data_IF_162908037806
#
_entry.id   IF_162908037806
#
_cell.length_a   1.000
_cell.length_b   1.000
_cell.length_c   1.000
_cell.angle_alpha   90.00
_cell.angle_beta   90.00
_cell.angle_gamma   90.00
#
_symmetry.space_group_name_H-M   'P 1'
#
loop_
_entity.id
_entity.type
_entity.pdbx_description
1 polymer ?
#
# COMPACT_ATOMS: atom_id res chain seq x y z
N UNK A 1 -5.37 -16.07 35.09
CA UNK A 1 -5.76 -15.25 33.86
C UNK A 1 -3.97 -14.42 32.90
N UNK A 2 -3.95 -14.75 32.03
CA UNK A 2 -2.35 -14.65 31.64
C UNK A 2 -2.47 -13.48 31.02
N UNK A 3 -2.48 -11.79 31.06
CA UNK A 3 -2.53 -10.65 30.46
C UNK A 3 -1.38 -11.00 29.56
N UNK A 4 -1.47 -10.24 28.35
CA UNK A 4 0.04 -10.60 27.40
C UNK A 4 0.19 -9.06 27.10
N UNK A 5 1.54 -8.90 27.13
CA UNK A 5 2.47 -7.47 26.79
C UNK A 5 1.75 -6.72 25.45
N UNK A 6 1.29 -5.43 26.20
CA UNK A 6 0.47 -4.88 24.85
C UNK A 6 -1.25 -5.13 25.05
N UNK A 7 -1.80 -5.70 25.82
CA UNK A 7 -3.14 -5.71 26.00
C UNK A 7 -3.39 -4.90 27.00
N UNK A 8 -4.35 -4.41 26.64
CA UNK A 8 -5.53 -3.05 28.11
C UNK A 8 -6.15 -3.94 29.17
N UNK A 9 -5.71 -3.57 30.40
CA UNK A 9 -6.37 -3.48 32.00
C UNK A 9 -6.67 -2.94 32.43
N UNK A 10 -8.19 -2.70 33.16
CA UNK A 10 -8.74 -2.30 33.69
C UNK A 10 -8.63 -2.75 35.26
N UNK A 11 -7.74 -1.62 36.33
CA UNK A 11 -7.68 -2.03 37.15
C UNK A 11 -7.49 -0.76 38.17
N UNK A 12 -8.46 -0.48 39.77
CA UNK A 12 -7.89 0.52 40.64
C UNK A 12 -8.85 1.71 39.68
N UNK A 13 -9.61 2.16 39.31
CA UNK A 13 -10.23 2.64 38.33
C UNK A 13 -9.76 3.21 37.26
N UNK A 14 -8.81 2.71 36.75
CA UNK A 14 -7.95 3.28 35.43
C UNK A 14 -8.10 2.09 34.52
N UNK A 15 -7.27 2.58 32.97
CA UNK A 15 -7.21 1.69 32.22
C UNK A 15 -4.96 2.29 32.10
N UNK A 16 -4.41 0.28 32.06
CA UNK A 16 -3.67 0.01 31.65
C UNK A 16 -3.23 -0.20 30.55
N UNK A 17 -1.88 -0.47 30.20
CA UNK A 17 -0.90 -1.27 28.85
C UNK A 17 -0.01 -1.88 29.69
N UNK A 18 -0.35 -3.25 29.65
CA UNK A 18 0.80 -4.18 30.09
C UNK A 18 2.21 -4.25 29.61
N UNK A 19 3.37 -4.12 30.40
CA UNK A 19 4.43 -3.67 29.62
C UNK A 19 5.63 -5.65 30.05
N UNK A 20 6.32 -5.44 28.96
CA UNK A 20 7.40 -6.81 28.65
C UNK A 20 8.16 -7.34 30.56
N UNK A 21 8.12 -6.49 31.40
CA UNK A 21 8.61 -6.93 32.31
C UNK A 21 7.91 -7.42 33.24
N UNK A 22 6.54 -8.19 32.97
CA UNK A 22 5.35 -8.53 33.70
C UNK A 22 5.70 -10.19 33.47
N UNK A 23 5.92 -10.82 34.64
CA UNK A 23 5.54 -12.00 34.93
C UNK A 23 3.77 -12.54 35.11
N UNK A 24 3.86 -13.86 35.39
CA UNK A 24 2.52 -14.82 35.83
C UNK A 24 2.07 -13.84 36.90
N UNK A 25 2.44 -13.31 38.52
CA UNK A 25 1.86 -13.17 39.35
C UNK A 25 1.96 -12.13 39.34
N UNK A 26 2.77 -11.17 38.34
CA UNK A 26 3.14 -9.76 38.60
C UNK A 26 2.79 -9.09 37.32
N UNK A 27 1.99 -7.91 37.18
CA UNK A 27 1.97 -7.04 36.15
C UNK A 27 2.96 -5.61 36.17
N UNK A 28 3.97 -5.51 35.09
CA UNK A 28 4.13 -4.07 34.85
C UNK A 28 3.50 -3.56 34.04
N UNK A 29 2.52 -1.87 34.24
CA UNK A 29 1.53 -1.62 34.32
C UNK A 29 1.93 0.27 33.56
N UNK A 30 1.14 0.71 33.03
CA UNK A 30 1.86 2.21 32.77
C UNK A 30 0.25 2.61 32.02
N UNK A 31 -0.23 3.74 32.51
CA UNK A 31 -1.30 3.89 32.78
C UNK A 31 -1.64 4.46 31.37
N UNK A 32 -2.79 4.47 30.42
CA UNK A 32 -3.36 4.47 29.31
C UNK A 32 -2.98 6.02 28.83
N UNK A 33 -2.18 7.00 28.12
CA UNK A 33 -1.76 8.38 28.22
C UNK A 33 -0.75 8.85 29.01
N UNK A 34 -0.53 7.88 30.18
CA UNK A 34 0.35 8.56 30.93
C UNK A 34 1.55 8.16 30.83
N UNK A 35 3.05 8.95 31.54
CA UNK A 35 4.26 8.53 31.17
C UNK A 35 4.61 7.79 31.88
N UNK A 36 6.31 7.25 31.71
CA UNK A 36 6.94 6.15 32.31
C UNK A 36 7.29 6.05 33.66
N UNK A 37 6.93 7.50 34.18
CA UNK A 37 7.27 7.59 35.93
C UNK A 37 5.99 7.49 36.52
N UNK A 38 4.96 7.15 35.69
CA UNK A 38 3.51 6.43 36.16
C UNK A 38 3.66 4.55 36.22
N UNK A 39 4.64 3.94 35.81
CA UNK A 39 4.73 2.83 35.98
C UNK A 39 4.37 2.02 37.10
N UNK A 40 3.55 1.12 37.26
CA UNK A 40 3.60 0.74 38.48
C UNK A 40 3.06 -0.83 38.35
N UNK A 41 3.61 -1.44 39.73
CA UNK A 41 3.48 -2.98 39.59
C UNK A 41 2.49 -3.65 40.28
N UNK A 42 1.27 -4.25 39.64
CA UNK A 42 0.54 -4.97 40.12
C UNK A 42 0.45 -6.38 40.53
N UNK A 43 0.39 -6.68 42.39
CA UNK A 43 1.30 -8.29 42.41
C UNK A 43 -0.49 -8.70 42.41
N UNK A 44 -0.63 -9.87 41.67
CA UNK A 44 -1.93 -10.56 40.97
C UNK A 44 -2.43 -11.11 42.14
N UNK A 45 -1.69 -11.76 42.87
CA UNK A 45 -2.04 -12.80 44.22
C UNK A 45 -3.11 -11.38 45.14
N UNK A 46 -2.62 -10.54 45.38
CA UNK A 46 -3.53 -9.50 46.27
C UNK A 46 -4.31 -8.68 45.42
N UNK A 47 -4.36 -8.76 44.34
CA UNK A 47 -5.58 -7.86 43.56
C UNK A 47 -6.67 -8.79 43.28
N UNK A 48 -6.55 -9.86 43.17
CA UNK A 48 -7.13 -10.70 42.24
C UNK A 48 -8.00 -10.74 41.09
N UNK A 49 -9.40 -10.58 41.68
CA UNK A 49 -10.73 -10.54 40.23
C UNK A 49 -10.05 -9.31 39.60
N UNK A 50 -9.57 -7.65 40.39
CA UNK A 50 -9.83 -6.49 40.36
C UNK A 50 -9.12 -6.24 38.85
N UNK A 51 -8.54 -7.08 38.54
CA UNK A 51 -7.83 -6.76 37.45
C UNK A 51 -8.51 -7.79 36.30
N UNK A 52 -9.28 -6.57 35.55
CA UNK A 52 -9.96 -7.30 34.28
C UNK A 52 -9.44 -6.81 32.91
N UNK A 53 -9.48 -7.46 31.80
CA UNK A 53 -9.13 -7.10 30.55
C UNK A 53 -10.24 -5.48 30.19
N UNK A 54 -9.55 -4.68 29.53
CA UNK A 54 -9.94 -3.45 29.17
C UNK A 54 -9.78 -3.70 27.84
N UNK A 55 -10.97 -3.18 27.00
CA UNK A 55 -10.96 -2.57 25.44
C UNK A 55 -11.72 -1.05 24.86
N UNK A 56 -11.23 -0.57 24.09
CA UNK A 56 -11.40 0.85 24.05
C UNK A 56 -13.12 0.61 23.00
N UNK A 57 -14.19 1.04 23.67
CA UNK A 57 -15.55 1.23 23.23
C UNK A 57 -15.47 1.74 21.68
N UNK A 58 -16.41 0.90 20.74
CA UNK A 58 -16.42 1.38 19.35
C UNK A 58 -16.90 2.77 19.33
N UNK A 59 -16.38 3.61 17.88
CA UNK A 59 -16.53 4.77 17.80
C UNK A 59 -18.21 4.75 18.05
N UNK A 60 -19.21 5.99 18.16
CA UNK A 60 -20.49 6.36 18.18
C UNK A 60 -20.50 7.33 17.31
N UNK A 61 -21.23 7.02 16.28
CA UNK A 61 -21.33 7.96 15.41
C UNK A 61 -22.15 9.03 15.37
N UNK A 62 -22.93 9.65 16.64
CA UNK A 62 -23.72 10.14 17.54
C UNK A 62 -22.58 11.28 18.04
N UNK A 63 -21.63 10.94 18.01
CA UNK A 63 -20.90 11.91 19.23
C UNK A 63 -19.13 12.24 18.50
N UNK A 64 -19.55 12.92 17.33
CA UNK A 64 -18.41 13.07 16.36
C UNK A 64 -17.27 13.77 17.21
N UNK A 65 -15.70 12.97 17.37
CA UNK A 65 -15.12 13.42 18.37
C UNK A 65 -13.62 14.47 17.55
N UNK A 66 -13.22 14.95 18.07
CA UNK A 66 -12.19 16.21 17.11
C UNK A 66 -11.69 15.47 15.98
N UNK A 67 -10.97 16.75 15.06
CA UNK A 67 -10.22 16.60 14.14
C UNK A 67 -9.03 15.65 14.15
N UNK A 68 -8.11 15.20 15.18
CA UNK A 68 -7.03 14.82 15.19
C UNK A 68 -7.43 13.23 15.00
N UNK A 69 -8.30 12.96 16.22
CA UNK A 69 -8.96 11.52 16.46
C UNK A 69 -9.78 11.13 15.19
N UNK A 70 -10.03 12.16 14.39
CA UNK A 70 -11.09 11.57 13.46
C UNK A 70 -10.46 11.08 12.40
N UNK A 71 -9.37 11.89 11.95
CA UNK A 71 -8.27 12.02 10.87
C UNK A 71 -7.12 10.67 11.16
N UNK A 72 -7.46 10.16 12.69
CA UNK A 72 -6.46 9.20 12.94
C UNK A 72 -7.27 7.32 12.49
N UNK A 73 -8.60 8.01 12.81
CA UNK A 73 -9.39 6.62 12.61
C UNK A 73 -9.86 6.42 10.96
N UNK A 74 -9.61 7.50 10.32
CA UNK A 74 -9.83 7.42 8.55
C UNK A 74 -8.37 6.60 8.35
N UNK A 75 -7.45 6.93 8.94
CA UNK A 75 -6.12 6.80 8.57
C UNK A 75 -5.97 5.14 8.61
N UNK A 76 -6.24 4.74 9.95
CA UNK A 76 -6.20 3.47 10.57
C UNK A 76 -7.76 2.31 9.54
N UNK A 77 -8.84 2.51 9.35
CA UNK A 77 -9.38 2.47 8.52
C UNK A 77 -8.95 2.09 7.35
N UNK A 78 -8.23 3.27 6.61
CA UNK A 78 -8.16 3.02 5.35
C UNK A 78 -6.47 2.26 5.86
N UNK A 79 -5.95 2.14 6.24
CA UNK A 79 -5.07 1.23 6.34
C UNK A 79 -5.37 -0.27 6.77
N UNK A 80 -6.66 -0.96 7.48
CA UNK A 80 -7.07 -1.49 8.04
C UNK A 80 -7.52 -2.16 6.70
N UNK A 81 -8.24 -1.29 5.79
CA UNK A 81 -8.72 -2.11 4.79
C UNK A 81 -7.72 -2.46 3.83
N UNK A 82 -6.38 -2.28 3.81
CA UNK A 82 -5.06 -2.86 2.89
C UNK A 82 -5.30 -3.93 3.12
N UNK A 83 -5.44 -4.32 4.51
CA UNK A 83 -5.65 -6.14 4.98
C UNK A 83 -6.41 -6.87 3.97
N UNK A 84 -7.52 -6.18 3.71
CA UNK A 84 -8.69 -6.80 3.51
C UNK A 84 -8.78 -7.15 1.77
N UNK A 85 -7.84 -6.76 1.33
CA UNK A 85 -7.99 -6.96 -0.51
C UNK A 85 -7.28 -7.90 -1.10
N UNK A 86 -7.01 -9.16 -0.06
CA UNK A 86 -6.11 -10.28 -0.90
C UNK A 86 -5.00 -10.13 -0.22
N UNK A 87 -3.74 -10.70 -1.04
CA UNK A 87 -2.44 -11.12 -0.78
C UNK A 87 -1.44 -10.17 -1.90
N UNK A 88 -2.23 -9.22 -2.48
CA UNK A 88 -1.65 -8.07 -3.54
C UNK A 88 -2.06 -6.75 -3.23
N UNK A 89 -1.22 -5.29 -3.14
CA UNK A 89 -1.34 -4.41 -2.35
C UNK A 89 -1.99 -3.67 -3.86
N UNK A 90 -1.96 -3.82 -5.00
CA UNK A 90 -2.64 -3.34 -5.94
C UNK A 90 -4.35 -3.14 -5.70
N UNK A 91 -4.97 -4.47 -5.57
CA UNK A 91 -6.17 -4.78 -5.17
C UNK A 91 -7.10 -3.48 -5.25
N UNK A 92 -6.49 -2.54 -4.29
CA UNK A 92 -7.33 -1.50 -3.42
C UNK A 92 -7.29 -0.67 -4.52
N UNK A 93 -6.76 -0.76 -5.64
CA UNK A 93 -6.37 0.31 -7.00
C UNK A 93 -6.65 0.06 -8.30
N UNK A 94 -7.50 -1.63 -8.05
CA UNK A 94 -7.61 -1.32 -10.07
C UNK A 94 -9.05 -1.29 -9.69
N UNK A 95 -9.53 -0.76 -11.63
CA UNK A 95 -10.69 -0.53 -11.68
C UNK A 95 -11.17 -1.61 -12.54
N UNK A 96 -10.74 -2.56 -12.71
CA UNK A 96 -10.96 -4.06 -13.36
C UNK A 96 -11.08 -5.28 -11.96
N UNK A 97 -11.61 -6.14 -12.98
CA UNK A 97 -11.50 -7.21 -11.68
C UNK A 97 -10.80 -8.39 -12.97
N UNK A 98 -9.79 -8.56 -12.51
CA UNK A 98 -8.48 -9.38 -13.24
C UNK A 98 -9.11 -11.11 -13.01
N UNK A 99 -9.20 -12.00 -14.26
CA UNK A 99 -9.44 -13.30 -14.59
C UNK A 99 -8.62 -14.28 -13.68
N UNK A 100 -8.75 -15.38 -12.84
CA UNK A 100 -7.66 -16.18 -11.95
C UNK A 100 -6.38 -16.27 -12.73
N UNK A 101 -6.13 -16.51 -14.19
CA UNK A 101 -5.62 -16.78 -14.85
C UNK A 101 -4.68 -15.82 -15.12
N UNK A 102 -5.06 -14.44 -14.83
CA UNK A 102 -4.69 -12.80 -15.23
C UNK A 102 -3.13 -12.80 -14.31
N UNK A 103 -3.43 -13.44 -12.74
CA UNK A 103 -2.87 -13.40 -11.19
C UNK A 103 -1.75 -14.32 -11.68
N UNK A 104 -1.50 -15.32 -12.37
CA UNK A 104 -0.17 -16.56 -12.64
C UNK A 104 1.04 -15.07 -12.95
N UNK A 105 0.94 -14.70 -13.72
CA UNK A 105 2.25 -14.09 -14.15
C UNK A 105 2.20 -12.81 -13.09
N UNK A 106 1.21 -12.46 -12.06
CA UNK A 106 1.62 -11.62 -11.22
C UNK A 106 2.39 -12.45 -10.06
N UNK A 107 2.19 -13.49 -9.43
CA UNK A 107 2.32 -14.44 -8.52
C UNK A 107 4.10 -15.13 -8.65
N UNK A 108 4.00 -15.17 -10.42
CA UNK A 108 4.90 -15.56 -10.74
C UNK A 108 6.37 -14.73 -10.91
N UNK A 109 6.28 -13.32 -11.07
CA UNK A 109 6.76 -12.21 -11.31
C UNK A 109 7.65 -12.01 -9.90
N UNK A 110 7.01 -11.96 -8.66
CA UNK A 110 7.04 -11.28 -7.06
C UNK A 110 8.13 -12.71 -6.75
N UNK A 111 8.16 -13.76 -7.43
CA UNK A 111 9.33 -14.46 -7.03
C UNK A 111 10.57 -14.07 -7.43
N UNK A 112 11.14 -13.59 -8.54
CA UNK A 112 12.23 -13.17 -9.31
C UNK A 112 12.86 -11.63 -8.84
N UNK A 113 13.70 -11.66 -8.47
CA UNK A 113 14.77 -11.24 -8.43
C UNK A 113 15.96 -10.45 -9.12
N UNK A 114 16.14 -10.03 -10.25
CA UNK A 114 15.06 -8.81 -10.82
C UNK A 114 14.31 -9.74 -11.62
N UNK A 115 12.83 -8.94 -11.59
CA UNK A 115 11.97 -9.09 -12.42
C UNK A 115 12.17 -9.50 -13.67
N UNK A 116 11.83 -10.48 -14.27
CA UNK A 116 12.01 -10.87 -15.82
C UNK A 116 10.71 -11.58 -16.60
N UNK A 117 9.96 -11.77 -16.83
CA UNK A 117 9.23 -12.65 -17.24
C UNK A 117 8.69 -12.41 -18.76
N UNK A 118 8.38 -13.18 -19.91
CA UNK A 118 8.00 -13.60 -21.26
C UNK A 118 6.31 -13.72 -20.85
N UNK A 119 5.57 -13.28 -20.96
CA UNK A 119 3.98 -13.06 -20.90
C UNK A 119 3.99 -14.01 -22.51
N UNK A 120 3.41 -15.18 -22.73
CA UNK A 120 2.90 -15.52 -24.06
C UNK A 120 2.05 -15.88 -24.46
N UNK A 121 0.89 -15.90 -23.75
CA UNK A 121 -0.52 -15.87 -23.84
C UNK A 121 -0.53 -15.91 -25.27
N UNK A 122 -2.61 -16.57 -25.53
CA UNK A 122 -2.85 -16.32 -26.91
C UNK A 122 -3.45 -15.11 -26.67
N UNK A 123 -3.59 -14.18 -28.32
CA UNK A 123 -4.36 -12.92 -28.88
C UNK A 123 -5.58 -12.88 -28.13
N UNK A 124 -5.45 -11.95 -27.21
CA UNK A 124 -7.24 -11.64 -26.43
C UNK A 124 -7.21 -11.56 -25.19
N UNK A 125 -6.20 -12.46 -24.31
CA UNK A 125 -6.42 -12.79 -23.44
C UNK A 125 -6.40 -11.77 -22.00
N UNK A 126 -5.53 -10.69 -22.68
CA UNK A 126 -5.28 -9.49 -21.91
C UNK A 126 -3.94 -9.46 -21.64
N UNK A 127 -2.82 -10.16 -21.68
CA UNK A 127 -1.73 -9.60 -21.67
C UNK A 127 -1.53 -7.94 -21.44
N UNK A 128 -1.63 -6.87 -21.78
CA UNK A 128 -1.87 -5.79 -21.29
C UNK A 128 -1.87 -5.85 -19.83
N UNK A 129 -3.09 -6.33 -19.48
CA UNK A 129 -3.54 -6.02 -18.42
C UNK A 129 -3.01 -7.18 -17.33
N UNK A 130 -2.48 -7.90 -17.71
CA UNK A 130 -1.11 -8.71 -17.04
C UNK A 130 0.00 -8.42 -16.34
N UNK A 131 0.72 -7.32 -17.96
CA UNK A 131 2.15 -6.62 -17.31
C UNK A 131 1.42 -5.55 -16.09
N UNK A 132 0.32 -4.54 -16.68
CA UNK A 132 -0.08 -3.48 -15.97
C UNK A 132 -0.05 -3.72 -14.47
N UNK A 133 -0.79 -5.32 -14.33
CA UNK A 133 -1.18 -5.68 -12.83
C UNK A 133 0.15 -5.95 -12.07
N UNK A 134 1.36 -6.47 -12.83
CA UNK A 134 2.27 -6.69 -11.94
C UNK A 134 3.09 -5.20 -11.73
N UNK A 135 3.10 -4.79 -12.81
CA UNK A 135 3.56 -2.98 -12.79
C UNK A 135 3.39 -2.48 -11.07
N UNK A 136 1.93 -2.66 -11.46
CA UNK A 136 0.66 -1.55 -10.27
C UNK A 136 1.21 -2.29 -8.81
N UNK A 137 1.44 -3.44 -8.88
CA UNK A 137 1.97 -4.39 -7.42
C UNK A 137 3.37 -3.90 -7.22
N UNK A 138 4.19 -3.61 -8.39
CA UNK A 138 5.16 -3.58 -8.20
C UNK A 138 5.50 -1.98 -7.32
N UNK A 139 4.32 -1.13 -8.11
CA UNK A 139 4.13 0.64 -7.30
C UNK A 139 3.83 0.42 -6.20
N UNK A 140 2.77 -0.40 -5.58
CA UNK A 140 1.98 -0.02 -4.63
C UNK A 140 3.22 -0.86 -3.60
N UNK A 141 3.61 -1.46 -3.66
CA UNK A 141 4.86 -2.16 -2.80
C UNK A 141 5.90 -0.86 -2.62
N UNK A 142 6.26 0.02 -3.05
CA UNK A 142 7.33 0.52 -3.49
C UNK A 142 8.63 0.54 -4.39
N UNK A 143 8.60 -1.47 -4.56
CA UNK A 143 9.79 -1.69 -5.14
C UNK A 143 10.62 -0.73 -6.47
N UNK A 144 9.18 -0.25 -7.03
CA UNK A 144 9.96 0.58 -8.64
C UNK A 144 9.00 1.71 -8.12
N UNK A 145 9.58 2.81 -8.88
CA UNK A 145 9.11 4.38 -8.86
C UNK A 145 8.65 5.13 -10.55
N UNK A 146 9.14 3.99 -11.03
CA UNK A 146 9.31 4.60 -12.52
C UNK A 146 8.53 3.15 -13.29
N UNK A 147 8.05 3.79 -14.34
CA UNK A 147 7.19 2.38 -15.70
C UNK A 147 7.75 3.36 -17.14
N UNK A 148 8.05 2.44 -17.81
CA UNK A 148 8.54 2.85 -19.16
C UNK A 148 8.09 1.22 -19.79
N UNK A 149 6.78 1.62 -20.92
CA UNK A 149 6.29 0.42 -22.11
C UNK A 149 6.81 1.09 -22.93
N UNK A 150 7.28 0.15 -24.00
CA UNK A 150 7.63 0.14 -25.24
C UNK A 150 7.10 -0.38 -26.35
N UNK A 151 6.30 0.22 -27.35
CA UNK A 151 5.57 -0.42 -27.99
C UNK A 151 5.13 0.06 -29.90
N UNK A 152 4.95 -0.55 -30.63
CA UNK A 152 4.52 0.21 -32.23
C UNK A 152 3.54 1.47 -31.86
N UNK A 153 3.89 2.20 -32.53
CA UNK A 153 2.74 3.73 -32.42
C UNK A 153 1.45 3.69 -32.00
N UNK A 154 0.88 2.81 -33.02
CA UNK A 154 -0.13 2.37 -32.83
C UNK A 154 -1.29 1.95 -31.71
N UNK A 155 -0.30 0.90 -30.76
CA UNK A 155 -0.85 0.39 -29.90
C UNK A 155 -0.51 1.47 -28.41
N UNK A 156 -0.03 2.41 -28.68
CA UNK A 156 0.63 3.03 -27.79
C UNK A 156 -0.44 4.42 -26.95
N UNK A 157 -1.80 4.50 -27.82
CA UNK A 157 -3.24 4.69 -27.14
C UNK A 157 -4.03 3.97 -26.35
N UNK A 158 -4.04 3.06 -26.70
CA UNK A 158 -4.42 1.53 -26.10
C UNK A 158 -4.15 1.40 -24.67
N UNK A 159 -2.65 1.60 -24.87
CA UNK A 159 -1.83 1.16 -23.85
C UNK A 159 -1.82 2.26 -22.31
N UNK A 160 -2.25 3.68 -22.99
CA UNK A 160 -2.45 4.75 -22.16
C UNK A 160 -3.98 4.81 -21.47
N UNK A 161 -4.82 4.32 -22.27
CA UNK A 161 -6.22 4.05 -22.12
C UNK A 161 -5.93 3.27 -20.94
N UNK A 162 -5.40 1.55 -21.38
CA UNK A 162 -5.91 0.75 -20.34
C UNK A 162 -5.17 1.21 -18.76
N UNK A 163 -3.69 1.51 -19.28
CA UNK A 163 -3.19 2.02 -17.59
C UNK A 163 -3.96 2.97 -16.68
N UNK A 164 -4.57 3.66 -17.72
CA UNK A 164 -5.43 4.80 -17.04
C UNK A 164 -6.61 4.71 -16.31
N UNK A 165 -7.44 4.29 -17.18
CA UNK A 165 -8.60 3.52 -16.63
C UNK A 165 -9.19 2.29 -15.91
N UNK A 166 -7.69 1.46 -15.80
CA UNK A 166 -8.16 -0.11 -15.26
C UNK A 166 -6.85 0.27 -13.77
N UNK A 167 -6.29 0.95 -13.95
CA UNK A 167 -4.89 0.82 -13.17
C UNK A 167 -4.56 2.33 -12.41
N UNK A 168 -5.65 3.37 -12.52
CA UNK A 168 -5.09 4.19 -12.06
C UNK A 168 -3.42 5.23 -12.53
N UNK A 169 -2.43 4.19 -13.81
CA UNK A 169 -1.33 5.17 -13.82
C UNK A 169 -1.54 5.86 -15.43
N UNK A 170 -1.46 7.29 -14.80
CA UNK A 170 -1.18 8.09 -15.98
C UNK A 170 0.25 8.09 -16.63
N UNK A 171 0.34 7.95 -17.63
CA UNK A 171 1.64 7.66 -18.30
C UNK A 171 1.43 8.54 -19.52
N UNK A 172 2.50 9.37 -19.78
CA UNK A 172 2.96 10.63 -20.71
C UNK A 172 3.40 9.41 -22.33
N UNK A 173 2.51 9.78 -23.50
CA UNK A 173 3.38 9.62 -24.97
C UNK A 173 4.12 9.80 -25.21
N UNK A 174 5.71 9.82 -24.97
CA UNK A 174 6.77 9.73 -26.07
C UNK A 174 6.65 8.85 -27.40
N UNK A 175 6.22 10.19 -28.19
CA UNK A 175 6.21 9.81 -29.40
C UNK A 175 6.72 10.63 -30.60
N UNK A 176 7.45 10.53 -31.76
CA UNK A 176 7.64 11.45 -32.83
C UNK A 176 7.33 12.97 -32.58
N UNK A 177 5.87 12.73 -32.96
CA UNK A 177 4.85 13.95 -32.69
C UNK A 177 4.71 14.68 -31.14
N UNK A 178 4.65 14.33 -29.42
CA UNK A 178 4.58 14.79 -28.75
C UNK A 178 6.02 14.91 -28.10
N UNK A 179 7.10 14.02 -28.49
CA UNK A 179 8.40 14.52 -27.67
C UNK A 179 8.73 15.89 -27.11
N UNK A 180 8.46 17.04 -28.85
CA UNK A 180 9.43 18.04 -28.66
C UNK A 180 8.50 19.15 -27.89
N UNK A 181 6.92 18.13 -27.32
CA UNK A 181 5.89 19.32 -26.34
C UNK A 181 6.41 18.90 -24.65
N UNK A 182 6.92 17.65 -24.57
CA UNK A 182 6.61 16.98 -23.38
C UNK A 182 8.89 17.75 -23.11
N UNK A 183 9.23 17.43 -24.22
CA UNK A 183 10.43 18.33 -23.37
C UNK A 183 10.57 19.84 -23.16
N UNK A 184 9.65 20.62 -23.65
CA UNK A 184 9.69 22.09 -23.47
C UNK A 184 9.30 22.36 -22.00
N UNK A 185 8.78 21.41 -21.25
CA UNK A 185 8.31 21.55 -19.88
C UNK A 185 10.03 21.11 -18.79
N UNK A 186 11.00 20.21 -19.63
CA UNK A 186 11.96 20.27 -19.02
C UNK A 186 12.99 21.18 -18.67
N UNK A 187 13.68 21.24 -17.81
CA UNK A 187 14.86 21.85 -17.34
C UNK A 187 16.24 21.92 -18.37
N UNK A 188 17.05 22.85 -18.58
CA UNK A 188 17.98 22.32 -19.27
C UNK A 188 19.06 21.39 -18.41
N UNK A 189 19.28 20.40 -19.43
CA UNK A 189 19.95 18.97 -18.85
C UNK A 189 19.07 18.30 -18.13
N UNK A 190 17.39 18.23 -18.15
CA UNK A 190 16.70 17.17 -17.70
C UNK A 190 16.23 16.54 -18.56
N UNK A 191 16.27 15.13 -18.60
CA UNK A 191 15.79 14.43 -19.26
C UNK A 191 14.37 14.30 -18.82
N UNK A 192 13.22 14.41 -19.88
CA UNK A 192 12.23 13.64 -20.15
C UNK A 192 11.92 12.65 -19.29
N UNK A 193 12.27 11.85 -19.20
CA UNK A 193 12.59 10.75 -18.38
C UNK A 193 12.55 10.61 -16.39
N UNK A 194 12.94 11.84 -16.49
CA UNK A 194 13.26 11.95 -14.79
C UNK A 194 11.81 12.82 -14.50
N UNK A 195 11.73 13.79 -15.47
CA UNK A 195 10.39 14.24 -15.34
C UNK A 195 8.88 13.69 -15.25
N UNK A 196 9.34 12.47 -16.56
CA UNK A 196 7.74 11.97 -16.37
C UNK A 196 8.48 10.53 -15.82
N UNK A 197 7.45 9.98 -14.53
CA UNK A 197 7.83 8.72 -13.82
C UNK A 197 7.11 7.59 -14.53
N UNK A 198 6.14 8.05 -15.67
CA UNK A 198 5.73 6.50 -15.90
C UNK A 198 5.37 7.13 -17.60
N UNK A 199 5.65 6.35 -18.60
CA UNK A 199 6.21 6.78 -20.17
C UNK A 199 5.75 5.32 -20.78
N UNK A 200 4.96 5.57 -22.11
CA UNK A 200 4.76 4.99 -23.05
C UNK A 200 5.63 5.49 -24.43
N UNK A 201 6.90 4.85 -24.56
CA UNK A 201 7.51 4.57 -25.82
C UNK A 201 7.37 4.62 -26.71
N UNK A 202 7.99 5.21 -28.22
CA UNK A 202 7.56 4.50 -29.52
C UNK A 202 8.52 3.30 -30.04
N UNK A 203 8.80 2.49 -30.74
CA UNK A 203 9.71 2.06 -30.98
C UNK A 203 10.05 2.47 -32.18
N UNK A 204 9.39 3.56 -32.78
CA UNK A 204 9.67 4.48 -33.75
C UNK A 204 10.30 5.60 -33.44
N UNK A 205 10.35 5.87 -32.30
CA UNK A 205 10.87 7.34 -31.58
C UNK A 205 12.12 6.44 -31.31
N UNK A 206 12.66 5.25 -30.79
CA UNK A 206 13.37 5.00 -29.89
C UNK A 206 14.36 4.49 -31.00
N UNK A 207 14.04 4.16 -31.82
CA UNK A 207 15.07 3.81 -33.24
C UNK A 207 15.84 4.72 -33.89
N UNK A 208 15.04 6.11 -33.99
CA UNK A 208 15.62 7.22 -34.19
C UNK A 208 16.86 7.66 -34.07
N UNK A 209 17.32 8.37 -34.63
CA UNK A 209 18.88 8.40 -34.41
C UNK A 209 19.23 9.96 -33.96
N UNK A 210 18.10 10.80 -33.71
CA UNK A 210 18.24 11.66 -32.96
C UNK A 210 19.15 11.98 -31.66
#
# INVERSE_FOLDING_TARGET
MSFSVGSLVKTRGREWVVLPESSDDFLMLRPLGGTDQEIAGIFLPLEGDDVQPATFDLPDPARPGDFLSCRLLRDAARLGFRSGAGPFRSSARLNVEPRPYQLVPLLMGLKLDPVRLLIADDVGIGKTVEAALLARELLDRGEIRRIAVLCPPHLAGQWQDELSEKFNIHAELVLPSTVTRLERSTAAGQSLFDLYPFVIVSTDYIKSSR
#
